data_IF_609629690287
#
_entry.id   IF_609629690287
#
_cell.length_a   1.000
_cell.length_b   1.000
_cell.length_c   1.000
_cell.angle_alpha   90.00
_cell.angle_beta   90.00
_cell.angle_gamma   90.00
#
_symmetry.space_group_name_H-M   'P 1'
#
loop_
_entity.id
_entity.type
_entity.pdbx_description
1 polymer ?
#
# COMPACT_ATOMS: atom_id res chain seq x y z
N UNK A 1 63.27 -22.51 10.95
CA UNK A 1 64.03 -22.57 12.46
C UNK A 1 63.78 -20.88 12.44
N UNK A 2 63.55 -20.03 13.41
CA UNK A 2 62.70 -20.22 14.74
C UNK A 2 60.81 -19.10 14.16
N UNK A 3 59.27 -19.60 14.67
CA UNK A 3 59.08 -20.07 15.68
C UNK A 3 58.88 -18.43 16.83
N UNK A 4 57.42 -18.03 16.97
CA UNK A 4 57.44 -17.08 17.32
C UNK A 4 55.87 -16.56 17.60
N UNK A 5 55.52 -17.66 18.34
CA UNK A 5 53.95 -17.75 19.01
C UNK A 5 53.60 -16.16 20.22
N UNK A 6 52.43 -15.28 20.48
CA UNK A 6 52.44 -15.32 21.72
C UNK A 6 50.80 -14.82 21.79
N UNK A 7 50.41 -15.93 22.69
CA UNK A 7 49.33 -15.82 23.41
C UNK A 7 49.32 -14.36 24.44
N UNK A 8 48.34 -13.47 24.97
CA UNK A 8 47.73 -12.88 26.08
C UNK A 8 46.47 -13.06 26.17
N UNK A 9 45.63 -13.69 26.66
CA UNK A 9 45.07 -13.64 28.37
C UNK A 9 45.18 -12.61 29.40
N UNK A 10 44.17 -12.49 29.64
CA UNK A 10 43.93 -11.58 31.47
C UNK A 10 42.52 -10.92 31.25
N UNK A 11 41.74 -11.36 32.45
CA UNK A 11 41.66 -12.12 33.64
C UNK A 11 40.39 -12.50 33.69
N UNK A 12 39.69 -13.81 34.89
CA UNK A 12 38.51 -13.98 35.04
C UNK A 12 38.45 -14.06 36.59
N UNK A 13 37.25 -13.46 37.30
CA UNK A 13 36.73 -14.35 38.51
C UNK A 13 36.90 -12.86 39.46
N UNK A 14 35.66 -13.06 40.72
CA UNK A 14 34.53 -14.34 40.81
C UNK A 14 33.26 -13.39 41.08
N UNK A 15 31.97 -14.05 41.39
CA UNK A 15 31.53 -15.59 41.77
C UNK A 15 30.81 -15.06 42.61
N UNK A 16 29.47 -15.43 42.60
CA UNK A 16 28.36 -15.85 43.79
C UNK A 16 27.80 -16.74 44.05
N UNK A 17 27.54 -17.98 44.53
CA UNK A 17 26.60 -19.05 44.39
C UNK A 17 25.40 -19.12 44.91
N UNK A 18 24.14 -19.47 44.69
CA UNK A 18 22.47 -19.39 45.16
C UNK A 18 21.65 -20.90 44.21
N UNK A 19 21.57 -21.47 45.38
CA UNK A 19 20.94 -22.63 44.78
C UNK A 19 19.56 -22.89 45.41
N UNK A 20 18.44 -23.51 44.63
CA UNK A 20 17.59 -23.99 44.72
C UNK A 20 16.25 -23.28 45.00
N UNK A 21 15.38 -23.83 44.93
CA UNK A 21 14.35 -25.21 43.96
C UNK A 21 13.19 -24.42 43.51
N UNK A 22 13.26 -25.59 42.34
CA UNK A 22 11.98 -25.96 41.22
C UNK A 22 10.44 -26.67 42.15
N UNK A 23 9.24 -25.84 41.94
CA UNK A 23 8.70 -27.07 42.89
C UNK A 23 7.58 -27.16 40.71
N UNK A 24 7.35 -28.33 41.41
CA UNK A 24 6.89 -29.39 40.09
C UNK A 24 5.28 -29.16 40.46
N UNK A 25 4.69 -28.81 39.29
CA UNK A 25 3.21 -29.11 39.64
C UNK A 25 2.80 -29.94 38.20
N UNK A 26 2.32 -30.89 38.10
CA UNK A 26 1.39 -32.31 37.80
C UNK A 26 0.32 -31.91 38.09
N UNK A 27 -0.42 -32.31 37.21
CA UNK A 27 -2.20 -32.26 37.01
C UNK A 27 -2.87 -31.89 35.51
N UNK A 28 -3.89 -32.10 35.42
CA UNK A 28 -3.42 -33.77 33.92
C UNK A 28 -4.54 -33.54 32.93
N UNK A 29 -4.31 -34.10 31.71
CA UNK A 29 -5.33 -34.17 30.64
C UNK A 29 -6.31 -34.26 30.23
N UNK A 30 -6.30 -33.34 28.81
CA UNK A 30 -7.17 -33.67 28.18
C UNK A 30 -6.90 -34.11 26.90
N UNK A 31 -6.52 -35.06 26.21
CA UNK A 31 -6.13 -35.14 24.98
C UNK A 31 -7.48 -35.44 24.00
N UNK A 32 -8.12 -34.36 23.19
CA UNK A 32 -8.53 -35.03 22.52
C UNK A 32 -8.46 -35.41 21.23
N UNK A 33 -8.48 -36.87 20.69
CA UNK A 33 -8.36 -37.33 19.72
C UNK A 33 -9.25 -37.69 18.67
N UNK A 34 -8.88 -36.72 17.50
CA UNK A 34 -10.06 -36.49 16.10
C UNK A 34 -9.66 -37.87 15.34
N UNK A 35 -10.66 -38.62 15.32
CA UNK A 35 -10.45 -40.02 14.44
C UNK A 35 -10.87 -39.29 12.83
N UNK A 36 -9.95 -39.11 11.99
CA UNK A 36 -10.67 -38.41 10.62
C UNK A 36 -11.00 -40.19 10.02
N UNK A 37 -11.66 -40.89 9.60
CA UNK A 37 -12.76 -41.30 9.15
C UNK A 37 -12.05 -41.05 7.52
N UNK A 38 -11.11 -42.54 6.74
CA UNK A 38 -11.05 -43.09 5.47
C UNK A 38 -12.08 -43.19 4.75
N UNK A 39 -12.74 -42.91 3.99
CA UNK A 39 -13.41 -43.49 2.98
C UNK A 39 -12.40 -44.50 2.15
N UNK A 40 -12.42 -45.39 1.18
CA UNK A 40 -12.15 -46.39 0.62
C UNK A 40 -12.21 -45.72 -1.05
N UNK A 41 -11.23 -45.93 -1.60
CA UNK A 41 -10.96 -45.75 -2.90
C UNK A 41 -11.52 -46.43 -4.07
N UNK A 42 -12.29 -46.19 -4.95
CA UNK A 42 -12.96 -46.85 -5.95
C UNK A 42 -12.53 -46.58 -7.16
N UNK A 43 -12.37 -47.51 -8.07
CA UNK A 43 -11.36 -48.06 -9.49
C UNK A 43 -11.79 -47.10 -10.83
N UNK A 44 -10.21 -47.25 -11.50
CA UNK A 44 -10.49 -46.17 -12.68
C UNK A 44 -11.08 -46.97 -13.45
N UNK A 45 -11.94 -46.81 -14.36
CA UNK A 45 -12.58 -47.10 -15.48
C UNK A 45 -12.01 -46.08 -17.23
N UNK A 46 -12.00 -46.55 -17.99
CA UNK A 46 -11.34 -45.60 -19.40
C UNK A 46 -12.21 -45.37 -20.41
N UNK A 47 -11.90 -44.21 -20.65
CA UNK A 47 -12.03 -43.94 -22.54
C UNK A 47 -13.69 -43.48 -23.03
N UNK A 48 -13.63 -41.89 -23.89
CA UNK A 48 -14.20 -42.24 -24.97
C UNK A 48 -15.87 -41.49 -25.00
N UNK A 49 -15.34 -40.09 -25.49
CA UNK A 49 -16.16 -38.63 -26.27
C UNK A 49 -16.60 -39.85 -27.10
N UNK A 50 -17.80 -38.89 -28.18
CA UNK A 50 -18.96 -38.15 -27.99
C UNK A 50 -20.35 -38.54 -28.05
N UNK A 51 -21.57 -37.14 -28.14
CA UNK A 51 -22.27 -36.68 -29.05
C UNK A 51 -23.28 -36.16 -28.50
N UNK A 52 -24.10 -35.32 -29.18
CA UNK A 52 -24.84 -34.10 -28.56
C UNK A 52 -26.38 -34.25 -28.67
N UNK A 53 -27.08 -33.99 -27.79
CA UNK A 53 -28.54 -33.18 -28.72
C UNK A 53 -29.33 -32.64 -27.34
N UNK A 54 -30.27 -31.88 -27.70
CA UNK A 54 -30.53 -30.27 -27.44
C UNK A 54 -31.78 -30.61 -25.90
N UNK A 55 -31.80 -28.93 -25.53
CA UNK A 55 -32.99 -29.05 -24.62
C UNK A 55 -34.69 -29.70 -25.01
N UNK A 56 -35.29 -29.38 -24.12
CA UNK A 56 -35.36 -27.72 -23.18
C UNK A 56 -36.29 -28.18 -21.91
N UNK A 57 -36.71 -27.47 -20.56
CA UNK A 57 -37.62 -27.52 -20.02
C UNK A 57 -37.52 -26.41 -18.65
N UNK A 58 -37.50 -24.90 -18.63
CA UNK A 58 -38.08 -24.26 -17.16
C UNK A 58 -39.29 -24.28 -17.11
N UNK A 59 -40.05 -24.16 -15.67
CA UNK A 59 -39.83 -23.21 -14.73
C UNK A 59 -40.13 -23.00 -13.60
N UNK A 60 -39.42 -21.63 -12.96
CA UNK A 60 -40.33 -21.07 -11.72
C UNK A 60 -39.83 -19.66 -11.55
N UNK A 61 -40.85 -18.56 -11.10
CA UNK A 61 -40.86 -17.54 -11.01
C UNK A 61 -41.28 -17.14 -9.70
N UNK A 62 -40.19 -16.16 -8.51
CA UNK A 62 -40.98 -15.21 -7.94
C UNK A 62 -40.14 -14.10 -7.80
N UNK A 63 -40.69 -12.98 -6.79
CA UNK A 63 -39.44 -11.59 -7.29
C UNK A 63 -39.50 -10.80 -6.03
N UNK A 64 -38.63 -9.85 -6.72
CA UNK A 64 -38.74 -8.54 -5.73
C UNK A 64 -37.18 -7.79 -5.63
N UNK A 65 -37.11 -6.67 -5.88
CA UNK A 65 -36.94 -5.23 -5.54
C UNK A 65 -36.21 -4.27 -6.81
N UNK A 66 -37.86 -2.67 -7.18
CA UNK A 66 -37.11 -1.93 -8.05
C UNK A 66 -36.11 -1.32 -7.24
N UNK A 67 -34.77 -1.06 -7.97
CA UNK A 67 -34.13 0.47 -7.28
C UNK A 67 -34.73 1.26 -8.73
N UNK A 68 -34.86 2.59 -8.62
CA UNK A 68 -35.00 3.31 -9.65
C UNK A 68 -33.81 4.50 -9.70
N UNK A 69 -33.19 3.97 -10.81
CA UNK A 69 -32.31 4.95 -10.92
C UNK A 69 -32.61 6.06 -12.14
N UNK A 70 -32.81 7.26 -11.99
CA UNK A 70 -33.57 7.99 -12.90
C UNK A 70 -31.59 8.54 -13.75
N UNK A 71 -31.67 7.99 -14.77
CA UNK A 71 -30.30 8.50 -15.64
C UNK A 71 -31.14 9.36 -17.02
N UNK A 72 -30.16 10.74 -16.27
CA UNK A 72 -30.56 12.36 -17.08
C UNK A 72 -29.76 12.08 -18.43
N UNK A 73 -30.08 11.78 -19.43
CA UNK A 73 -29.94 11.54 -21.18
C UNK A 73 -29.58 13.09 -21.52
N UNK A 74 -28.28 13.79 -21.53
CA UNK A 74 -27.84 15.03 -21.90
C UNK A 74 -27.16 14.56 -23.65
N UNK A 75 -28.33 14.08 -24.34
CA UNK A 75 -27.79 14.05 -25.80
C UNK A 75 -26.89 15.58 -26.48
N UNK A 76 -25.64 15.54 -26.42
CA UNK A 76 -25.46 16.94 -27.47
C UNK A 76 -24.97 16.12 -28.67
N UNK A 77 -25.79 16.77 -29.74
CA UNK A 77 -26.13 16.65 -31.08
C UNK A 77 -25.07 17.53 -31.28
N UNK A 78 -23.75 17.70 -31.87
CA UNK A 78 -22.71 18.69 -32.67
C UNK A 78 -22.82 18.48 -34.45
N UNK A 79 -23.09 19.89 -34.77
CA UNK A 79 -22.83 20.08 -36.04
C UNK A 79 -21.81 20.70 -36.15
N UNK A 80 -20.96 20.13 -37.10
CA UNK A 80 -19.85 21.25 -37.36
C UNK A 80 -20.27 22.78 -38.41
N UNK A 81 -19.71 23.16 -38.64
CA UNK A 81 -19.02 24.69 -39.57
C UNK A 81 -19.26 25.41 -38.86
N UNK A 82 -17.48 26.43 -39.48
CA UNK A 82 -17.44 28.10 -38.92
C UNK A 82 -17.99 28.90 -39.40
N UNK A 83 -18.25 30.43 -38.70
CA UNK A 83 -17.95 31.39 -38.80
C UNK A 83 -18.32 32.47 -37.49
N UNK A 84 -17.54 33.54 -37.92
CA UNK A 84 -17.67 34.57 -36.57
C UNK A 84 -18.63 35.17 -36.14
N UNK A 85 -18.61 36.09 -35.24
CA UNK A 85 -19.56 37.21 -34.26
C UNK A 85 -20.36 36.89 -33.44
N UNK A 86 -21.08 37.80 -32.24
CA UNK A 86 -20.89 37.62 -30.89
C UNK A 86 -21.70 36.85 -30.10
N UNK A 87 -21.04 36.59 -28.19
CA UNK A 87 -21.98 36.32 -27.92
C UNK A 87 -22.88 37.06 -26.94
N UNK A 88 -24.07 36.64 -27.21
CA UNK A 88 -25.47 36.85 -26.59
C UNK A 88 -25.60 36.45 -24.97
N UNK A 89 -25.48 37.12 -23.65
CA UNK A 89 -25.25 36.79 -22.58
C UNK A 89 -27.13 36.44 -22.44
N UNK A 90 -26.96 35.12 -22.07
CA UNK A 90 -27.64 33.87 -21.55
C UNK A 90 -28.35 33.96 -20.17
N UNK A 91 -28.91 34.89 -19.51
CA UNK A 91 -29.44 35.43 -18.16
C UNK A 91 -30.31 34.02 -17.66
N UNK A 92 -29.79 33.12 -16.91
CA UNK A 92 -30.76 31.89 -16.12
C UNK A 92 -31.10 32.07 -15.06
N UNK A 93 -32.70 32.39 -15.22
CA UNK A 93 -33.22 32.62 -14.17
C UNK A 93 -33.78 31.83 -13.26
N UNK A 94 -33.36 30.96 -11.98
CA UNK A 94 -33.73 30.16 -11.47
C UNK A 94 -35.09 30.68 -10.55
N UNK A 95 -35.95 29.69 -10.59
CA UNK A 95 -37.37 30.11 -9.72
C UNK A 95 -37.44 28.95 -8.30
N UNK A 96 -37.22 29.11 -7.19
CA UNK A 96 -36.77 28.54 -6.29
C UNK A 96 -38.58 28.76 -5.61
N UNK A 97 -39.12 27.44 -5.75
CA UNK A 97 -40.18 27.58 -4.93
C UNK A 97 -40.40 26.93 -3.84
N UNK A 98 -40.45 27.03 -2.75
CA UNK A 98 -40.34 26.82 -1.25
C UNK A 98 -42.08 26.29 -0.94
N UNK A 99 -41.86 25.11 -0.69
CA UNK A 99 -43.23 24.37 -0.22
C UNK A 99 -42.43 24.49 1.52
N UNK A 100 -43.58 24.78 2.29
CA UNK A 100 -44.10 24.50 3.28
C UNK A 100 -44.57 23.69 4.14
N UNK A 101 -44.06 22.83 4.65
CA UNK A 101 -44.87 21.35 5.22
C UNK A 101 -45.58 21.85 6.51
N UNK A 102 -47.06 22.08 7.21
CA UNK A 102 -47.82 22.29 7.95
C UNK A 102 -47.21 21.72 9.12
N UNK A 103 -47.42 22.47 10.48
CA UNK A 103 -47.26 21.80 11.87
C UNK A 103 -48.62 20.76 11.91
N UNK A 104 -47.88 19.76 12.50
CA UNK A 104 -48.79 18.92 13.67
C UNK A 104 -48.19 18.90 14.64
N UNK A 105 -48.53 19.18 16.09
CA UNK A 105 -48.01 18.90 16.90
C UNK A 105 -48.69 17.48 17.77
N UNK A 106 -47.50 16.33 17.84
CA UNK A 106 -47.43 15.35 19.15
C UNK A 106 -46.72 15.40 20.00
N UNK A 107 -46.90 15.40 21.22
CA UNK A 107 -45.88 15.21 22.39
C UNK A 107 -45.21 13.56 22.44
N UNK A 108 -44.62 13.37 21.86
CA UNK A 108 -43.39 12.45 22.54
C UNK A 108 -42.27 12.53 23.13
N UNK A 109 -42.19 12.34 24.04
CA UNK A 109 -40.80 12.49 25.36
C UNK A 109 -39.88 12.61 24.55
N UNK A 110 -38.41 13.30 23.97
CA UNK A 110 -37.22 12.75 23.68
C UNK A 110 -36.61 12.12 24.67
N UNK A 111 -36.63 10.62 24.50
CA UNK A 111 -35.78 10.17 24.84
C UNK A 111 -34.12 10.29 23.74
N UNK A 112 -33.42 11.46 24.84
CA UNK A 112 -32.16 12.06 24.38
C UNK A 112 -31.30 11.24 24.16
N UNK A 113 -30.88 10.40 22.49
CA UNK A 113 -29.67 9.43 22.26
C UNK A 113 -28.25 9.85 22.41
N UNK A 114 -27.87 9.53 24.02
CA UNK A 114 -26.39 9.84 24.26
C UNK A 114 -25.89 9.14 22.64
N UNK A 115 -26.21 8.10 22.39
CA UNK A 115 -25.41 7.97 20.97
C UNK A 115 -25.20 8.64 19.96
N UNK A 116 -26.23 9.81 19.66
CA UNK A 116 -25.87 10.62 18.55
C UNK A 116 -24.47 12.21 18.83
N UNK A 117 -24.67 12.32 19.78
CA UNK A 117 -23.38 12.97 19.99
C UNK A 117 -22.03 12.67 20.16
N UNK A 118 -21.93 10.66 20.47
CA UNK A 118 -20.61 10.26 20.54
C UNK A 118 -20.37 9.86 18.66
N UNK A 119 -21.22 10.16 17.89
CA UNK A 119 -20.77 9.71 16.49
C UNK A 119 -20.94 10.95 15.88
N UNK A 120 -21.23 12.12 16.40
CA UNK A 120 -21.18 13.35 15.69
C UNK A 120 -19.55 14.18 15.78
N UNK A 121 -18.90 13.78 17.29
CA UNK A 121 -17.84 13.83 17.69
C UNK A 121 -16.70 13.34 17.18
N UNK A 122 -17.09 11.95 16.61
CA UNK A 122 -16.04 10.98 15.87
C UNK A 122 -15.74 11.42 13.93
N UNK A 123 -16.91 11.88 13.48
CA UNK A 123 -16.80 12.68 12.54
C UNK A 123 -16.43 13.80 12.47
N UNK A 124 -16.71 14.82 13.41
CA UNK A 124 -15.89 15.77 13.19
C UNK A 124 -14.64 15.49 13.34
N UNK A 125 -13.68 14.65 14.09
CA UNK A 125 -12.33 14.62 14.35
C UNK A 125 -12.22 13.85 13.15
N UNK A 126 -12.68 13.04 12.51
CA UNK A 126 -12.55 12.71 11.26
C UNK A 126 -11.97 13.62 10.07
N UNK A 127 -13.40 14.55 9.77
CA UNK A 127 -12.91 15.83 8.95
C UNK A 127 -11.89 16.90 9.44
N UNK A 128 -11.64 17.14 10.73
CA UNK A 128 -10.39 17.95 11.15
C UNK A 128 -9.35 17.22 10.85
N UNK A 129 -8.99 16.25 10.83
CA UNK A 129 -8.29 15.48 10.05
C UNK A 129 -7.65 15.33 8.67
N UNK A 130 -8.81 14.89 8.07
CA UNK A 130 -8.86 14.77 6.48
C UNK A 130 -8.24 16.52 5.84
N UNK A 131 -9.44 17.63 6.54
CA UNK A 131 -9.16 18.81 5.51
C UNK A 131 -7.88 19.25 5.83
N UNK A 132 -6.87 18.89 6.87
CA UNK A 132 -5.83 19.70 6.59
C UNK A 132 -4.46 19.29 5.49
N UNK A 133 -5.03 17.90 5.16
CA UNK A 133 -4.28 17.43 3.97
C UNK A 133 -4.99 17.66 2.78
N UNK A 134 -6.33 18.27 2.52
CA UNK A 134 -7.32 18.48 1.29
C UNK A 134 -6.75 20.23 1.31
N UNK A 135 -6.44 20.65 2.15
CA UNK A 135 -5.80 21.92 2.34
C UNK A 135 -4.45 22.19 1.74
N UNK A 136 -3.71 21.35 2.08
CA UNK A 136 -2.62 20.73 1.77
C UNK A 136 -1.92 20.50 0.10
N UNK A 137 -3.15 19.87 -0.44
CA UNK A 137 -3.29 19.39 -1.69
C UNK A 137 -3.88 20.71 -2.79
N UNK A 138 -4.58 21.43 -2.23
CA UNK A 138 -5.64 22.88 -2.48
C UNK A 138 -4.53 24.31 -2.87
N UNK A 139 -2.87 24.00 -2.35
CA UNK A 139 -1.87 24.54 -2.21
C UNK A 139 -2.72 26.00 -1.05
N UNK A 140 -3.39 25.70 -0.11
CA UNK A 140 -4.11 26.62 0.91
C UNK A 140 -2.50 26.19 1.94
N UNK A 141 -1.82 26.64 2.29
CA UNK A 141 -0.61 26.52 3.42
C UNK A 141 -1.15 26.64 4.35
N UNK A 142 -1.37 28.45 4.32
CA UNK A 142 -1.97 29.10 5.54
C UNK A 142 -3.40 28.14 6.17
N UNK A 143 -4.27 28.07 5.79
CA UNK A 143 -5.18 27.11 6.38
C UNK A 143 -4.67 25.68 7.01
N UNK A 144 -4.39 25.02 5.58
CA UNK A 144 -3.28 24.12 5.81
C UNK A 144 -2.72 23.77 7.93
N UNK A 145 -1.82 24.62 7.61
CA UNK A 145 -0.67 25.06 8.83
C UNK A 145 -1.90 24.77 10.46
N UNK A 146 -2.81 25.43 10.08
CA UNK A 146 -3.63 25.40 11.35
C UNK A 146 -4.47 24.66 11.31
N UNK A 147 -5.13 23.79 10.27
CA UNK A 147 -5.52 22.94 10.70
C UNK A 147 -4.99 21.37 10.98
N UNK A 148 -3.56 21.79 10.81
CA UNK A 148 -2.74 20.32 11.16
C UNK A 148 -2.61 20.39 12.87
N UNK A 149 -2.49 21.81 13.25
CA UNK A 149 -2.39 21.81 14.64
C UNK A 149 -3.86 21.84 15.24
N UNK A 150 -4.89 22.20 15.02
CA UNK A 150 -5.85 22.05 15.15
C UNK A 150 -6.45 20.28 15.33
N UNK A 151 -5.66 19.74 14.76
CA UNK A 151 -5.80 18.42 14.21
C UNK A 151 -5.44 16.94 15.32
N UNK A 152 -3.73 18.18 15.43
CA UNK A 152 -3.52 17.34 16.42
C UNK A 152 -3.32 17.59 17.91
N UNK A 153 -4.14 18.99 18.15
CA UNK A 153 -4.55 19.09 19.94
C UNK A 153 -5.73 18.74 20.07
N UNK A 154 -6.53 18.17 18.89
CA UNK A 154 -8.14 17.09 18.99
C UNK A 154 -7.84 15.89 19.57
N UNK A 155 -6.95 15.41 18.63
CA UNK A 155 -5.89 13.89 19.08
C UNK A 155 -5.83 13.78 20.21
N UNK A 156 -4.79 15.06 20.92
CA UNK A 156 -4.09 14.66 21.87
C UNK A 156 -5.11 15.12 23.07
N UNK A 157 -6.14 15.55 23.10
CA UNK A 157 -7.32 15.61 24.13
C UNK A 157 -8.19 14.39 23.56
N UNK A 158 -8.62 13.75 22.75
CA UNK A 158 -8.84 12.53 22.69
C UNK A 158 -8.41 11.57 23.40
N UNK A 159 -6.99 11.41 23.23
CA UNK A 159 -6.19 10.56 24.40
C UNK A 159 -6.37 10.77 25.33
N UNK A 160 -5.98 12.00 26.27
CA UNK A 160 -6.24 12.17 27.12
C UNK A 160 -7.59 11.59 28.36
N UNK A 161 -8.91 11.88 27.46
CA UNK A 161 -9.91 11.29 27.83
C UNK A 161 -10.28 10.01 27.83
N UNK A 162 -9.65 9.39 26.84
CA UNK A 162 -9.43 8.02 27.02
C UNK A 162 -9.30 7.51 27.84
N UNK A 163 -7.92 8.11 28.31
CA UNK A 163 -7.34 7.36 29.77
C UNK A 163 -8.24 7.70 30.69
N UNK A 164 -9.22 8.42 31.16
CA UNK A 164 -10.35 8.29 32.16
C UNK A 164 -11.57 7.78 31.76
N UNK A 165 -11.67 7.39 30.63
CA UNK A 165 -13.08 6.12 30.20
C UNK A 165 -12.88 4.80 30.91
N UNK A 166 -13.74 4.20 31.16
CA UNK A 166 -13.98 3.01 31.70
C UNK A 166 -13.98 2.10 30.51
N UNK A 167 -14.44 2.94 29.59
CA UNK A 167 -14.78 1.70 28.39
C UNK A 167 -13.34 0.85 27.60
N UNK A 168 -13.02 -0.35 27.91
CA UNK A 168 -11.97 -1.35 27.66
C UNK A 168 -12.10 -0.91 25.46
N UNK A 169 -12.70 -1.15 25.18
CA UNK A 169 -12.68 -0.97 23.66
C UNK A 169 -11.39 0.69 23.10
N UNK A 170 -12.36 1.37 23.71
CA UNK A 170 -11.76 2.88 23.69
C UNK A 170 -10.36 3.32 24.58
N UNK A 171 -9.95 2.28 24.75
CA UNK A 171 -9.09 2.45 25.48
C UNK A 171 -7.61 1.22 25.61
N UNK A 172 -7.55 0.63 24.14
CA UNK A 172 -6.66 -0.27 23.47
C UNK A 172 -5.06 0.09 23.52
N UNK A 173 -4.09 -0.31 23.94
CA UNK A 173 -2.89 0.51 23.14
C UNK A 173 -2.48 0.56 21.95
N UNK A 174 -3.09 0.12 21.63
CA UNK A 174 -2.96 -0.04 19.39
C UNK A 174 -4.14 1.27 19.39
N UNK A 175 -5.42 1.43 19.72
CA UNK A 175 -5.77 3.09 19.57
C UNK A 175 -4.75 4.19 19.80
N UNK A 176 -4.37 3.83 21.12
CA UNK A 176 -3.47 5.32 21.67
C UNK A 176 -1.39 5.24 20.73
N UNK A 177 -1.41 3.99 20.54
CA UNK A 177 -0.83 4.24 19.12
C UNK A 177 -0.77 5.08 18.01
N UNK A 178 -2.05 4.28 17.43
CA UNK A 178 -2.87 4.96 16.05
C UNK A 178 -2.79 6.60 16.32
N UNK A 179 -3.57 6.90 17.39
CA UNK A 179 -3.58 8.64 17.64
C UNK A 179 -2.22 9.01 17.76
N UNK A 180 -0.95 8.71 18.63
CA UNK A 180 0.01 8.97 18.30
C UNK A 180 0.96 9.42 17.14
N UNK A 181 0.67 8.75 16.15
CA UNK A 181 1.44 8.20 14.98
C UNK A 181 0.50 9.16 14.28
N UNK A 182 -0.82 9.75 14.49
CA UNK A 182 -1.44 10.98 13.57
C UNK A 182 -1.16 12.44 14.18
N UNK A 183 -0.75 12.23 15.28
CA UNK A 183 -0.30 13.42 16.05
C UNK A 183 1.35 13.75 15.78
N UNK A 184 2.01 12.93 15.65
CA UNK A 184 3.20 13.04 14.76
C UNK A 184 3.32 13.20 13.89
N UNK A 185 2.53 12.72 12.84
CA UNK A 185 2.59 13.06 10.96
C UNK A 185 1.82 14.53 11.40
N UNK A 186 0.51 14.96 12.07
CA UNK A 186 0.44 16.32 11.68
C UNK A 186 1.28 17.33 12.35
N UNK A 187 1.95 17.28 13.17
CA UNK A 187 3.40 18.30 13.74
C UNK A 187 4.94 17.65 12.97
N UNK A 188 5.08 17.16 12.00
CA UNK A 188 5.83 16.72 11.54
C UNK A 188 5.69 17.89 9.78
N UNK A 189 4.29 17.53 9.74
CA UNK A 189 3.59 18.27 8.39
C UNK A 189 3.49 20.01 8.94
N UNK A 190 3.12 20.12 10.20
CA UNK A 190 3.25 21.50 10.50
C UNK A 190 4.35 22.51 10.33
N UNK A 191 5.32 21.58 11.58
CA UNK A 191 7.08 22.00 11.13
C UNK A 191 7.51 22.19 9.66
N UNK A 192 6.73 20.94 8.54
CA UNK A 192 7.37 21.23 7.13
C UNK A 192 7.11 22.44 6.35
N UNK A 193 5.58 22.92 7.03
CA UNK A 193 5.19 24.31 6.25
C UNK A 193 5.05 25.69 6.81
N UNK A 194 6.00 25.15 8.24
CA UNK A 194 6.40 26.55 8.70
C UNK A 194 7.64 27.13 7.74
N UNK A 195 8.59 26.75 7.40
CA UNK A 195 9.68 27.89 6.54
C UNK A 195 9.25 28.42 5.04
N UNK A 196 7.88 27.61 4.95
CA UNK A 196 7.48 28.19 3.99
C UNK A 196 6.41 29.10 3.84
N UNK A 197 6.09 29.08 4.90
CA UNK A 197 5.01 30.29 5.40
C UNK A 197 5.91 31.70 5.84
N UNK A 198 7.38 31.25 6.38
CA UNK A 198 7.97 32.04 7.19
C UNK A 198 8.82 33.11 6.13
N UNK A 199 9.42 32.67 5.36
CA UNK A 199 10.39 32.89 4.23
C UNK A 199 10.19 33.56 3.00
N UNK A 200 8.55 33.29 2.79
CA UNK A 200 8.53 33.17 1.24
C UNK A 200 9.03 32.35 0.33
N UNK A 201 8.28 31.97 -0.43
CA UNK A 201 9.06 30.70 -1.13
C UNK A 201 10.77 30.67 -1.59
N UNK A 202 10.89 31.62 -1.81
CA UNK A 202 12.34 32.14 -2.10
C UNK A 202 13.82 31.86 -1.11
N UNK A 203 13.57 30.78 -0.56
CA UNK A 203 14.61 29.93 0.72
C UNK A 203 15.10 28.78 -0.16
N UNK A 204 16.25 29.08 -0.83
CA UNK A 204 17.66 27.98 -1.61
C UNK A 204 18.03 27.05 -0.33
N UNK A 205 17.90 25.76 -0.58
CA UNK A 205 18.76 24.31 0.04
C UNK A 205 20.09 25.30 -0.03
N UNK A 206 20.97 24.14 0.52
CA UNK A 206 22.35 24.10 0.37
C UNK A 206 22.87 23.90 -0.97
N UNK A 207 21.72 23.33 -2.01
CA UNK A 207 22.27 23.37 -3.43
C UNK A 207 21.51 24.48 -4.25
N UNK A 208 21.57 25.49 -3.44
CA UNK A 208 21.02 26.38 -4.62
C UNK A 208 19.32 26.74 -4.93
N UNK A 209 18.81 25.58 -4.69
CA UNK A 209 17.14 25.14 -4.99
C UNK A 209 15.93 25.46 -4.25
N UNK A 210 14.98 26.04 -4.70
CA UNK A 210 13.91 26.94 -3.72
C UNK A 210 13.52 25.74 -3.16
N UNK A 211 13.12 25.73 -1.55
CA UNK A 211 12.95 25.04 -0.74
C UNK A 211 11.22 24.69 -1.40
N UNK A 212 10.79 23.74 -2.41
CA UNK A 212 9.62 23.47 -2.66
C UNK A 212 8.70 22.34 -1.59
N UNK A 213 7.38 22.70 -0.65
CA UNK A 213 6.92 22.17 -0.14
C UNK A 213 6.50 20.75 -0.81
N UNK A 214 6.80 19.71 -0.46
CA UNK A 214 5.61 18.77 -1.11
C UNK A 214 4.48 17.98 -0.08
N UNK A 215 3.52 18.36 -1.25
CA UNK A 215 2.08 17.79 -0.55
C UNK A 215 2.31 16.81 -0.25
N UNK A 216 1.27 16.13 0.78
CA UNK A 216 1.17 14.89 1.30
C UNK A 216 0.40 13.93 0.07
N UNK A 217 0.71 12.94 -0.44
CA UNK A 217 -0.15 12.16 -1.60
C UNK A 217 -1.16 11.74 -0.26
N UNK A 218 -2.01 11.88 -1.25
CA UNK A 218 -3.93 11.55 -0.70
C UNK A 218 -4.37 10.44 -1.84
N UNK A 219 -5.79 10.47 -1.44
CA UNK A 219 -6.59 9.94 -2.67
C UNK A 219 -7.13 10.67 -3.84
N UNK A 220 -6.89 12.17 -3.46
CA UNK A 220 -7.25 12.71 -4.28
C UNK A 220 -6.72 12.91 -5.54
N UNK A 221 -5.11 12.67 -4.91
CA UNK A 221 -4.07 12.72 -6.48
C UNK A 221 -4.51 11.13 -6.58
N UNK A 222 -4.17 10.10 -6.29
CA UNK A 222 -4.09 8.91 -6.57
C UNK A 222 -5.70 8.58 -7.29
N UNK A 223 -6.90 8.76 -7.22
CA UNK A 223 -7.80 8.80 -8.22
C UNK A 223 -8.38 9.48 -9.04
N UNK A 224 -6.97 11.16 -9.13
CA UNK A 224 -6.87 11.74 -10.38
C UNK A 224 -6.06 10.85 -11.29
N UNK A 225 -5.30 10.03 -10.95
CA UNK A 225 -4.49 9.23 -11.90
C UNK A 225 -5.37 7.89 -12.22
N UNK A 226 -6.54 7.24 -11.73
CA UNK A 226 -7.38 6.27 -11.49
C UNK A 226 -8.34 6.81 -12.90
N UNK A 227 -8.55 8.46 -13.31
CA UNK A 227 -9.70 8.50 -14.03
C UNK A 227 -9.36 8.08 -15.15
N UNK A 228 -10.14 7.93 -16.42
CA UNK A 228 -9.76 7.60 -17.46
C UNK A 228 -9.07 8.45 -18.39
N UNK A 229 -9.93 10.01 -18.22
CA UNK A 229 -9.14 10.85 -18.91
C UNK A 229 -7.85 11.01 -18.47
N UNK A 230 -7.04 10.60 -17.54
CA UNK A 230 -5.55 11.04 -17.07
C UNK A 230 -4.59 10.42 -17.88
N UNK A 231 -4.94 9.68 -19.09
CA UNK A 231 -3.82 8.77 -19.26
C UNK A 231 -2.66 8.12 -19.02
N UNK A 232 -3.07 7.75 -17.69
CA UNK A 232 -2.11 7.34 -16.98
C UNK A 232 -1.73 5.70 -17.37
N UNK A 233 -0.57 5.37 -16.53
CA UNK A 233 -0.27 3.89 -16.71
C UNK A 233 -1.39 3.30 -15.36
N UNK A 234 -1.65 3.69 -14.10
CA UNK A 234 -2.60 3.56 -13.43
C UNK A 234 -4.59 3.34 -14.01
N UNK A 235 -4.54 4.15 -14.71
CA UNK A 235 -5.98 4.31 -15.04
C UNK A 235 -5.96 3.64 -16.35
N UNK A 236 -5.01 3.28 -17.33
CA UNK A 236 -4.87 2.05 -18.28
C UNK A 236 -5.12 0.43 -17.39
N UNK A 237 -4.38 0.65 -16.71
CA UNK A 237 -4.45 -0.90 -15.77
C UNK A 237 -5.61 -1.00 -14.59
N UNK A 238 -6.60 -0.09 -14.47
CA UNK A 238 -7.65 -0.34 -13.90
C UNK A 238 -8.81 -0.44 -14.79
N UNK A 239 -8.34 0.16 -15.95
CA UNK A 239 -9.80 0.14 -16.95
C UNK A 239 -9.34 -1.58 -17.57
N UNK A 240 -8.15 -2.00 -17.62
CA UNK A 240 -8.25 -3.61 -17.97
C UNK A 240 -8.60 -4.82 -16.81
N UNK A 241 -8.38 -4.39 -15.54
CA UNK A 241 -8.84 -5.00 -14.91
C UNK A 241 -10.33 -4.64 -14.51
N UNK A 242 -10.75 -3.43 -14.35
CA UNK A 242 -12.46 -3.55 -14.57
C UNK A 242 -12.99 -4.55 -15.58
N UNK A 243 -12.64 -4.46 -16.99
CA UNK A 243 -12.83 -5.36 -18.15
C UNK A 243 -12.96 -6.42 -17.81
N UNK A 244 -11.30 -7.13 -17.35
CA UNK A 244 -11.18 -8.62 -16.54
C UNK A 244 -12.39 -9.18 -15.80
N UNK A 245 -13.19 -8.41 -15.21
CA UNK A 245 -13.98 -8.53 -13.99
C UNK A 245 -15.25 -8.65 -14.28
N UNK A 246 -15.67 -7.72 -15.46
CA UNK A 246 -17.22 -7.83 -15.81
C UNK A 246 -16.99 -8.81 -16.63
N UNK A 247 -16.29 -9.31 -17.35
CA UNK A 247 -16.43 -10.60 -18.89
C UNK A 247 -16.84 -11.78 -18.07
N UNK A 248 -18.16 -12.35 -18.26
CA UNK A 248 -18.57 -13.87 -17.89
C UNK A 248 -18.15 -14.44 -19.09
N UNK A 249 -17.69 -14.29 -19.92
CA UNK A 249 -16.69 -15.52 -20.58
C UNK A 249 -15.42 -16.28 -19.97
N UNK A 250 -15.16 -17.30 -20.05
CA UNK A 250 -14.08 -18.05 -19.63
C UNK A 250 -13.00 -17.88 -20.87
N UNK A 251 -12.69 -16.04 -20.80
CA UNK A 251 -11.91 -15.72 -21.57
C UNK A 251 -10.71 -15.83 -20.74
N UNK A 252 -10.24 -17.21 -20.84
CA UNK A 252 -8.64 -16.95 -20.06
C UNK A 252 -8.07 -16.25 -20.94
N UNK A 253 -7.51 -14.73 -21.36
CA UNK A 253 -6.39 -14.29 -22.37
C UNK A 253 -5.90 -15.89 -21.65
N UNK A 254 -5.04 -16.59 -22.75
CA UNK A 254 -4.11 -17.31 -22.98
C UNK A 254 -2.87 -16.08 -23.59
N UNK A 255 -2.35 -15.60 -22.38
CA UNK A 255 -1.01 -14.52 -21.85
C UNK A 255 -0.42 -14.56 -23.61
N UNK A 256 -0.63 -14.75 -24.43
CA UNK A 256 0.00 -14.59 -25.80
C UNK A 256 -0.82 -13.76 -26.58
N UNK A 257 -2.50 -13.49 -27.07
CA UNK A 257 -3.34 -12.69 -27.02
C UNK A 257 -3.52 -11.30 -26.35
N UNK A 258 -2.56 -10.50 -25.75
CA UNK A 258 -3.56 -9.21 -25.30
C UNK A 258 -3.68 -8.73 -25.98
N UNK A 259 -4.83 -7.96 -25.41
CA UNK A 259 -5.30 -6.43 -26.53
C UNK A 259 -4.79 -6.06 -27.10
N UNK A 260 -5.25 -5.55 -28.76
CA UNK A 260 -4.22 -5.53 -29.73
C UNK A 260 -3.06 -3.52 -29.63
N UNK A 261 -2.35 -3.86 -29.97
CA UNK A 261 -1.20 -3.03 -29.48
C UNK A 261 -1.92 -1.60 -29.86
N UNK A 262 -3.20 -0.89 -30.66
CA UNK A 262 -3.80 -0.03 -30.45
C UNK A 262 -4.27 0.31 -29.29
N UNK A 263 -4.27 -0.21 -27.87
CA UNK A 263 -4.14 0.43 -26.63
C UNK A 263 -3.16 1.63 -26.75
N UNK A 264 -3.99 2.88 -26.71
CA UNK A 264 -3.28 4.25 -26.75
C UNK A 264 -2.18 4.82 -26.21
N UNK A 265 -1.14 4.69 -26.60
CA UNK A 265 0.78 4.40 -26.35
C UNK A 265 0.95 5.74 -25.03
N UNK A 266 -0.16 6.41 -25.07
CA UNK A 266 -0.52 7.79 -23.68
C UNK A 266 0.00 7.78 -22.67
N UNK A 267 0.35 6.48 -21.25
CA UNK A 267 1.11 6.53 -20.66
C UNK A 267 2.52 6.88 -20.57
N UNK A 268 3.19 7.75 -20.96
CA UNK A 268 3.94 8.37 -21.18
C UNK A 268 5.02 8.63 -19.85
N UNK A 269 5.34 7.28 -19.64
CA UNK A 269 6.57 7.35 -19.09
C UNK A 269 7.80 8.56 -19.31
N UNK A 270 7.24 9.46 -19.18
CA UNK A 270 8.23 11.02 -19.57
C UNK A 270 9.66 10.43 -18.85
N UNK A 271 10.50 10.35 -19.81
CA UNK A 271 11.99 10.16 -19.37
C UNK A 271 12.70 10.96 -18.93
N UNK A 272 12.17 12.36 -19.54
CA UNK A 272 12.62 13.71 -19.67
C UNK A 272 12.44 14.42 -18.23
N UNK A 273 11.16 14.12 -17.13
CA UNK A 273 11.03 14.23 -16.00
C UNK A 273 11.76 14.07 -15.09
N UNK A 274 12.28 15.26 -13.88
CA UNK A 274 13.19 14.59 -13.40
C UNK A 274 12.87 13.65 -12.11
N UNK A 275 13.39 12.54 -11.50
CA UNK A 275 13.22 11.86 -10.97
C UNK A 275 12.91 11.70 -9.60
N UNK A 276 12.03 11.19 -8.49
CA UNK A 276 11.27 11.20 -7.30
C UNK A 276 12.38 10.36 -6.73
N UNK A 277 12.66 10.87 -5.57
CA UNK A 277 13.42 10.43 -4.67
C UNK A 277 12.68 10.55 -3.28
N UNK A 278 13.15 8.92 -2.92
CA UNK A 278 13.19 8.73 -0.96
C UNK A 278 14.05 8.41 -0.49
N UNK A 279 13.89 9.00 0.54
CA UNK A 279 14.92 8.19 1.55
C UNK A 279 13.92 7.32 2.80
N UNK A 280 14.40 6.09 2.57
CA UNK A 280 13.57 5.23 3.50
C UNK A 280 14.15 5.09 4.87
N UNK A 281 13.51 4.85 5.95
CA UNK A 281 13.67 4.90 7.23
C UNK A 281 13.43 4.06 7.77
N UNK A 282 13.40 2.89 8.82
CA UNK A 282 13.42 2.09 9.77
C UNK A 282 13.33 2.07 11.00
N UNK A 283 12.09 1.73 11.68
CA UNK A 283 11.79 1.76 13.26
C UNK A 283 11.55 0.43 13.61
N UNK A 284 11.83 -0.02 14.81
CA UNK A 284 11.09 -1.51 15.20
C UNK A 284 10.42 -0.97 16.73
N UNK A 285 9.58 -1.65 16.88
CA UNK A 285 8.51 -1.20 17.99
C UNK A 285 8.45 -2.79 18.65
N UNK A 286 7.81 -2.50 19.78
CA UNK A 286 7.96 -3.98 20.42
C UNK A 286 6.35 -3.89 20.91
N UNK A 287 5.01 -4.39 20.21
CA UNK A 287 3.71 -4.32 20.79
C UNK A 287 3.82 -5.01 22.35
N UNK A 288 2.84 -4.81 23.09
CA UNK A 288 2.30 -5.18 24.64
C UNK A 288 1.75 -6.78 24.14
N UNK A 289 1.20 -7.36 22.57
CA UNK A 289 0.69 -8.58 22.37
C UNK A 289 1.99 -9.66 22.44
N UNK A 290 3.47 -8.95 22.79
CA UNK A 290 4.60 -9.29 22.32
C UNK A 290 5.00 -10.08 20.64
N UNK A 291 4.14 -8.89 19.99
CA UNK A 291 4.63 -8.87 18.39
C UNK A 291 5.81 -8.01 18.70
N UNK A 292 6.71 -8.30 17.36
CA UNK A 292 7.70 -7.32 16.87
C UNK A 292 6.94 -6.16 15.46
N UNK A 293 6.72 -5.03 15.23
CA UNK A 293 6.16 -4.54 14.80
C UNK A 293 7.33 -3.75 14.04
N UNK A 294 7.51 -3.53 12.45
CA UNK A 294 7.92 -3.06 11.69
C UNK A 294 7.35 -2.16 10.93
N UNK A 295 8.22 -0.63 11.12
CA UNK A 295 7.47 0.50 10.94
C UNK A 295 8.81 1.04 9.57
N UNK A 296 8.35 0.72 8.07
CA UNK A 296 9.37 1.84 7.19
C UNK A 296 8.18 2.68 6.80
N UNK A 297 9.42 3.55 6.45
CA UNK A 297 8.75 5.38 6.13
C UNK A 297 9.68 5.78 5.17
N UNK A 298 8.85 5.81 4.18
CA UNK A 298 9.31 6.87 2.93
C UNK A 298 9.10 8.42 3.02
N UNK A 299 10.20 8.94 3.02
CA UNK A 299 10.77 10.13 3.58
C UNK A 299 10.83 10.95 2.15
N UNK A 300 10.56 12.10 1.72
CA UNK A 300 10.83 13.22 0.75
C UNK A 300 12.15 13.23 0.48
N UNK A 301 12.94 14.07 -0.33
CA UNK A 301 14.37 14.64 -0.96
C UNK A 301 14.89 15.20 0.27
N UNK A 302 14.05 16.02 0.66
CA UNK A 302 15.16 17.02 1.86
C UNK A 302 15.30 15.63 3.56
N UNK A 303 14.28 14.62 3.19
CA UNK A 303 14.68 13.52 4.95
C UNK A 303 13.78 14.32 5.14
N UNK A 304 13.09 15.46 5.46
CA UNK A 304 12.37 16.62 6.67
C UNK A 304 11.59 15.26 7.23
N UNK A 305 10.40 15.11 5.96
CA UNK A 305 8.84 14.39 6.61
C UNK A 305 8.66 12.68 5.83
N UNK A 306 7.86 12.58 6.32
CA UNK A 306 7.28 11.29 5.91
C UNK A 306 5.76 11.21 4.71
N UNK A 307 6.53 10.44 4.07
CA UNK A 307 5.15 10.40 2.76
C UNK A 307 4.71 9.12 2.86
N UNK A 308 4.96 8.34 3.06
CA UNK A 308 4.43 7.17 3.51
C UNK A 308 5.16 6.05 4.13
N UNK A 309 4.06 5.44 4.80
CA UNK A 309 4.94 4.35 5.66
C UNK A 309 4.34 2.86 5.53
N UNK A 310 4.93 1.69 5.71
CA UNK A 310 4.72 0.96 5.32
C UNK A 310 4.83 -0.13 7.06
N UNK A 311 3.93 -0.85 7.94
CA UNK A 311 3.73 -1.92 8.60
C UNK A 311 3.35 -3.13 8.45
N UNK A 312 4.46 -3.83 9.20
CA UNK A 312 4.63 -5.27 9.26
C UNK A 312 4.60 -5.98 10.87
N UNK A 313 3.73 -6.82 11.07
CA UNK A 313 3.64 -7.35 12.04
C UNK A 313 4.55 -8.98 12.07
N UNK A 314 5.22 -9.06 13.14
CA UNK A 314 5.49 -10.66 13.01
C UNK A 314 5.68 -11.06 14.86
N UNK A 315 5.27 -12.62 14.91
CA UNK A 315 5.39 -13.19 15.90
C UNK A 315 6.31 -14.08 16.37
N UNK A 316 7.39 -13.95 16.90
CA UNK A 316 8.47 -15.06 17.35
C UNK A 316 9.04 -15.74 16.30
N UNK A 317 8.35 -16.86 15.78
CA UNK A 317 8.53 -18.00 14.84
C UNK A 317 7.86 -17.70 13.56
N UNK A 318 7.03 -16.98 13.19
CA UNK A 318 6.14 -16.54 11.87
C UNK A 318 7.21 -15.55 11.46
N UNK A 319 7.39 -16.22 9.76
CA UNK A 319 7.74 -15.32 8.97
C UNK A 319 6.62 -13.94 8.74
N UNK A 320 7.35 -13.12 8.12
CA UNK A 320 6.26 -12.04 7.52
C UNK A 320 5.25 -12.21 6.74
N UNK A 321 4.44 -12.52 6.53
CA UNK A 321 3.30 -13.12 5.66
C UNK A 321 2.09 -11.77 4.99
N UNK A 322 2.35 -10.70 5.85
CA UNK A 322 1.43 -9.57 5.28
C UNK A 322 2.02 -8.06 5.87
N UNK A 323 2.07 -7.45 5.25
CA UNK A 323 2.10 -5.92 5.56
C UNK A 323 1.03 -4.79 4.91
N UNK A 324 1.15 -3.74 5.37
CA UNK A 324 -0.16 -2.84 5.21
C UNK A 324 1.07 -1.60 4.90
N UNK A 325 0.59 -0.39 3.79
CA UNK A 325 0.85 0.68 3.46
C UNK A 325 0.09 1.66 3.12
N UNK A 326 0.52 2.55 3.82
CA UNK A 326 -0.43 3.35 4.19
C UNK A 326 0.28 4.97 3.37
N UNK A 327 -0.40 6.02 2.92
CA UNK A 327 -0.54 6.99 2.75
C UNK A 327 -0.07 8.24 3.92
N UNK A 328 0.86 9.14 3.96
CA UNK A 328 0.59 9.17 6.00
C UNK A 328 -0.75 10.58 5.77
N UNK A 329 -1.16 11.00 4.86
CA UNK A 329 -2.39 11.65 5.01
C UNK A 329 -3.94 10.94 5.36
N UNK A 330 -3.55 10.04 4.96
CA UNK A 330 -5.01 8.71 4.97
C UNK A 330 -4.03 7.87 6.37
N UNK A 331 -3.55 8.01 6.75
CA UNK A 331 -3.07 7.07 8.02
C UNK A 331 -4.22 6.90 8.85
N UNK A 332 -5.01 6.23 9.81
CA UNK A 332 -4.54 4.25 9.76
C UNK A 332 -5.40 3.52 8.51
N UNK A 333 -5.73 4.39 7.53
CA UNK A 333 -6.77 3.43 6.02
C UNK A 333 -5.09 3.37 5.70
N UNK A 334 -5.03 1.82 5.48
CA UNK A 334 -4.20 1.18 4.52
C UNK A 334 -5.01 1.67 2.87
N UNK A 335 -3.70 2.02 1.73
CA UNK A 335 -3.69 2.04 0.06
C UNK A 335 -3.62 1.44 -0.69
N UNK A 336 -2.64 -0.04 0.02
CA UNK A 336 -2.28 -1.08 -0.59
C UNK A 336 -1.86 -2.12 0.78
N UNK A 337 -2.67 -2.95 0.64
CA UNK A 337 -2.66 -4.66 1.50
C UNK A 337 -1.32 -5.39 1.07
N UNK A 338 -1.15 -5.66 1.66
CA UNK A 338 0.63 -6.24 0.79
C UNK A 338 0.63 -8.44 1.33
N UNK A 339 0.27 -9.22 0.86
CA UNK A 339 0.88 -10.56 1.10
C UNK A 339 1.87 -11.48 0.33
N UNK A 340 2.49 -11.85 1.04
CA UNK A 340 3.64 -12.73 1.05
C UNK A 340 2.92 -14.24 0.44
N UNK A 341 3.71 -14.94 -0.20
CA UNK A 341 3.66 -16.50 -0.16
C UNK A 341 4.44 -17.20 1.12
N UNK A 342 3.98 -17.98 1.80
CA UNK A 342 4.86 -18.71 2.91
C UNK A 342 5.60 -19.11 2.52
N UNK A 343 6.53 -18.85 3.25
CA UNK A 343 7.88 -20.17 3.31
C UNK A 343 7.89 -20.69 4.80
N UNK A 344 8.62 -21.63 4.86
CA UNK A 344 8.64 -22.68 5.94
C UNK A 344 9.11 -22.33 7.18
N UNK A 345 8.97 -22.18 8.20
CA UNK A 345 9.48 -21.51 9.26
C UNK A 345 10.32 -21.62 10.21
N UNK A 346 11.07 -22.77 9.45
CA UNK A 346 12.15 -23.12 10.40
C UNK A 346 13.28 -22.64 9.13
N UNK A 347 13.51 -21.98 8.18
CA UNK A 347 14.37 -21.79 7.66
C UNK A 347 15.21 -20.45 7.69
N UNK A 348 16.35 -20.81 8.14
CA UNK A 348 17.19 -19.59 8.64
C UNK A 348 17.38 -18.93 7.37
N UNK A 349 17.35 -18.88 6.25
CA UNK A 349 17.84 -18.52 5.26
C UNK A 349 16.31 -17.38 4.22
N UNK A 350 15.07 -17.80 5.29
CA UNK A 350 13.89 -17.88 4.84
C UNK A 350 13.81 -16.06 4.19
N UNK A 351 14.09 -15.22 4.91
CA UNK A 351 13.85 -13.24 4.92
C UNK A 351 15.23 -13.51 3.31
N UNK A 352 16.62 -14.30 3.04
CA UNK A 352 16.95 -14.00 1.64
C UNK A 352 16.01 -14.43 0.79
N UNK A 353 14.96 -15.54 0.75
CA UNK A 353 14.32 -16.18 -0.45
C UNK A 353 13.41 -15.48 -0.78
N UNK A 354 13.30 -15.35 -2.33
CA UNK A 354 12.35 -14.83 -3.37
C UNK A 354 10.81 -15.21 -2.91
N UNK A 355 9.42 -14.36 -3.06
CA UNK A 355 8.08 -15.07 -2.71
C UNK A 355 7.55 -14.26 -3.49
N UNK A 356 6.50 -14.61 -3.81
CA UNK A 356 5.21 -14.19 -5.05
C UNK A 356 5.06 -13.07 -3.78
N UNK A 357 4.46 -12.06 -4.57
CA UNK A 357 4.09 -10.70 -3.48
C UNK A 357 2.67 -10.49 -4.38
N UNK A 358 1.85 -10.35 -3.29
CA UNK A 358 0.26 -9.90 -3.67
C UNK A 358 -0.19 -8.38 -3.21
N UNK A 359 0.09 -7.10 -3.86
CA UNK A 359 -0.67 -6.26 -3.66
C UNK A 359 -1.62 -6.07 -3.79
N UNK A 360 -2.80 -5.73 -2.97
CA UNK A 360 -3.99 -5.02 -3.49
C UNK A 360 -4.18 -3.76 -3.18
N UNK A 361 -4.20 -3.26 -3.92
CA UNK A 361 -4.59 -1.38 -4.24
C UNK A 361 -5.97 -0.94 -4.03
N UNK A 362 -6.03 -0.07 -5.08
CA UNK A 362 -7.43 0.26 -5.69
C UNK A 362 -8.43 -0.56 -6.62
N UNK A 363 -7.24 -1.38 -6.95
CA UNK A 363 -7.91 -2.17 -8.73
C UNK A 363 -8.47 -3.25 -8.30
N UNK A 364 -9.64 -3.95 -8.91
CA UNK A 364 -10.33 -4.98 -8.82
C UNK A 364 -9.84 -6.67 -8.41
N UNK A 365 -8.43 -6.48 -9.23
CA UNK A 365 -7.32 -7.19 -9.10
C UNK A 365 -6.37 -6.88 -8.34
N UNK A 366 -5.45 -8.16 -7.69
CA UNK A 366 -3.94 -7.64 -6.67
C UNK A 366 -3.21 -7.84 -7.79
N UNK A 367 -2.25 -6.74 -7.99
CA UNK A 367 -1.10 -7.09 -8.64
C UNK A 367 -0.18 -8.57 -8.10
N UNK A 368 0.33 -9.10 -9.04
CA UNK A 368 1.13 -10.43 -8.55
C UNK A 368 2.59 -10.20 -9.15
N UNK A 369 3.42 -10.39 -8.40
CA UNK A 369 4.94 -10.13 -8.45
C UNK A 369 5.12 -11.77 -8.35
N UNK A 370 5.71 -12.40 -9.75
CA UNK A 370 6.56 -13.75 -9.83
C UNK A 370 7.75 -13.79 -9.22
N UNK A 371 8.63 -14.45 -8.40
CA UNK A 371 10.00 -14.81 -8.87
C UNK A 371 10.01 -15.71 -10.13
N UNK A 372 11.14 -15.51 -10.43
CA UNK A 372 11.46 -16.46 -11.46
C UNK A 372 11.56 -18.39 -11.09
N UNK A 373 12.01 -18.60 -10.00
CA UNK A 373 12.97 -19.17 -8.80
C UNK A 373 11.95 -18.99 -7.63
N UNK A 374 10.83 -19.28 -6.80
CA UNK A 374 10.01 -19.42 -6.00
C UNK A 374 11.05 -19.93 -4.74
N UNK A 375 11.03 -19.22 -2.92
CA UNK A 375 11.85 -20.06 -1.97
C UNK A 375 13.32 -19.94 -2.30
N UNK A 376 13.97 -19.48 -3.90
CA UNK A 376 15.69 -19.31 -3.41
C UNK A 376 15.91 -18.01 -3.37
N UNK A 377 17.41 -17.89 -3.25
CA UNK A 377 18.10 -16.57 -3.12
C UNK A 377 18.59 -16.30 -4.64
N UNK A 378 18.38 -14.81 -5.05
CA UNK A 378 18.23 -14.07 -4.02
C UNK A 378 16.85 -13.78 -4.54
N UNK A 379 16.33 -12.64 -3.53
CA UNK A 379 14.56 -12.26 -4.25
C UNK A 379 14.24 -11.95 -5.32
N UNK A 380 15.41 -11.44 -6.62
CA UNK A 380 15.23 -11.27 -7.54
C UNK A 380 15.95 -12.47 -8.61
N UNK A 381 15.33 -12.53 -9.82
CA UNK A 381 14.58 -11.42 -10.73
C UNK A 381 12.63 -12.16 -10.25
N UNK A 382 11.86 -11.16 -10.27
CA UNK A 382 10.56 -10.96 -10.43
C UNK A 382 9.85 -10.15 -11.09
N UNK A 383 9.00 -10.93 -11.92
CA UNK A 383 7.79 -10.65 -12.57
C UNK A 383 6.64 -9.95 -12.58
N UNK A 384 6.33 -8.62 -13.25
CA UNK A 384 4.57 -8.34 -12.98
C UNK A 384 4.47 -7.92 -14.10
N UNK A 385 2.93 -7.57 -14.71
CA UNK A 385 2.07 -6.73 -15.34
C UNK A 385 1.57 -5.86 -14.76
N UNK A 386 1.62 -4.74 -15.23
CA UNK A 386 0.82 -3.38 -15.20
C UNK A 386 0.62 -2.60 -16.11
N UNK A 387 -0.54 -2.45 -16.57
CA UNK A 387 -1.03 -1.47 -17.55
C UNK A 387 -0.85 -2.26 -19.00
N UNK A 388 -0.85 -3.25 -18.95
CA UNK A 388 -0.46 -4.20 -20.06
C UNK A 388 0.84 -4.41 -19.95
N UNK A 389 1.31 -3.34 -19.72
CA UNK A 389 3.45 -3.20 -19.82
C UNK A 389 3.61 -4.25 -18.76
N UNK A 390 4.84 -4.86 -19.41
CA UNK A 390 5.67 -6.02 -18.49
C UNK A 390 6.86 -5.36 -17.76
N UNK A 391 7.00 -6.30 -16.59
CA UNK A 391 8.14 -5.49 -15.65
C UNK A 391 8.84 -6.83 -15.18
N UNK A 392 10.11 -5.94 -14.45
CA UNK A 392 11.22 -6.93 -14.42
C UNK A 392 12.13 -6.35 -13.14
N UNK A 393 11.66 -6.71 -12.04
CA UNK A 393 12.94 -6.55 -10.59
C UNK A 393 14.10 -7.00 -10.98
N UNK A 394 15.43 -6.50 -10.95
CA UNK A 394 16.38 -6.96 -11.23
C UNK A 394 17.38 -6.88 -9.56
N UNK A 395 18.61 -7.55 -9.50
CA UNK A 395 19.59 -7.36 -8.32
C UNK A 395 19.90 -6.01 -8.56
N UNK A 396 20.30 -5.13 -7.79
CA UNK A 396 20.67 -3.63 -7.65
C UNK A 396 22.27 -3.75 -7.34
N UNK A 397 22.86 -4.39 -7.19
CA UNK A 397 24.29 -5.09 -6.79
C UNK A 397 24.50 -6.73 -7.13
N UNK A 398 24.87 -7.87 -7.77
CA UNK A 398 25.06 -8.85 -7.61
C UNK A 398 25.94 -9.63 -6.87
N UNK A 399 26.38 -9.01 -5.91
CA UNK A 399 27.20 -9.32 -4.85
C UNK A 399 26.85 -8.53 -3.43
N UNK A 400 25.42 -8.03 -4.10
CA UNK A 400 24.41 -7.46 -2.39
C UNK A 400 23.34 -7.52 -2.33
N UNK A 401 22.82 -8.88 -1.56
CA UNK A 401 21.52 -9.40 -1.81
C UNK A 401 20.60 -8.19 -1.08
N UNK A 402 21.30 -7.32 0.06
CA UNK A 402 20.54 -6.49 0.73
C UNK A 402 20.44 -5.09 -0.14
N UNK A 403 20.34 -4.92 -1.35
CA UNK A 403 20.89 -3.63 -2.10
C UNK A 403 19.46 -3.45 -2.35
N UNK A 404 18.42 -2.77 -2.28
CA UNK A 404 17.32 -2.11 -3.29
C UNK A 404 17.59 -2.69 -4.53
N UNK A 405 16.07 -3.21 -5.14
CA UNK A 405 16.39 -3.98 -6.62
C UNK A 405 15.99 -2.77 -7.39
N UNK A 406 16.15 -2.97 -8.71
CA UNK A 406 16.23 -2.33 -10.18
C UNK A 406 15.39 -2.47 -10.84
N UNK A 407 14.10 -2.11 -10.84
CA UNK A 407 13.06 -2.09 -12.43
C UNK A 407 13.24 -1.65 -13.37
N UNK A 408 12.86 -2.64 -14.94
CA UNK A 408 13.01 -2.51 -15.59
C UNK A 408 11.67 -2.80 -16.43
N UNK A 409 11.50 -2.37 -18.15
CA UNK A 409 10.30 -2.68 -18.42
C UNK A 409 11.17 -3.74 -19.82
N UNK A 410 10.36 -4.56 -19.95
CA UNK A 410 10.34 -5.34 -21.00
C UNK A 410 9.27 -6.02 -21.73
N UNK A 411 10.22 -6.33 -23.11
CA UNK A 411 8.90 -7.02 -24.06
C UNK A 411 8.75 -8.54 -24.19
N UNK A 412 9.69 -8.76 -24.29
CA UNK A 412 9.69 -10.02 -24.75
C UNK A 412 10.80 -11.30 -23.64
N UNK A 413 10.35 -12.45 -23.28
CA UNK A 413 11.02 -13.16 -21.88
C UNK A 413 11.17 -14.75 -22.97
N UNK A 414 12.30 -15.54 -22.51
CA UNK A 414 12.42 -16.64 -22.85
C UNK A 414 12.82 -17.61 -21.66
N UNK A 415 13.03 -19.15 -21.46
CA UNK A 415 13.81 -19.74 -20.67
C UNK A 415 14.64 -19.23 -20.76
N UNK A 416 16.31 -19.30 -20.08
CA UNK A 416 17.32 -19.19 -20.16
C UNK A 416 17.87 -20.53 -20.52
N UNK A 417 18.59 -20.91 -22.03
CA UNK A 417 19.32 -22.06 -23.12
C UNK A 417 19.82 -23.21 -21.56
N UNK A 418 19.75 -24.08 -21.66
CA UNK A 418 20.34 -25.09 -20.36
C UNK A 418 19.83 -24.85 -19.12
N UNK A 419 18.95 -23.69 -19.12
CA UNK A 419 18.50 -24.29 -17.43
C UNK A 419 17.52 -24.76 -17.20
N UNK A 420 17.99 -25.76 -16.14
CA UNK A 420 16.48 -26.55 -15.57
C UNK A 420 16.18 -26.15 -14.20
N UNK A 421 16.15 -25.24 -13.75
CA UNK A 421 15.75 -23.91 -12.67
C UNK A 421 14.70 -23.12 -12.93
N UNK A 422 14.22 -23.11 -14.08
CA UNK A 422 12.79 -21.96 -14.43
C UNK A 422 13.69 -20.55 -14.76
N UNK A 423 14.86 -20.13 -14.49
CA UNK A 423 15.58 -18.97 -15.17
C UNK A 423 14.94 -19.08 -16.00
N UNK A 424 14.71 -17.37 -16.42
CA UNK A 424 14.66 -16.51 -17.70
C UNK A 424 15.51 -15.48 -17.85
N UNK A 425 15.43 -15.25 -19.41
CA UNK A 425 15.99 -13.92 -19.93
C UNK A 425 15.11 -13.21 -20.37
N UNK A 426 15.65 -12.16 -20.61
CA UNK A 426 14.56 -10.80 -20.90
C UNK A 426 15.45 -10.22 -21.95
N UNK A 427 14.42 -9.10 -23.12
CA UNK A 427 15.01 -7.76 -23.51
C UNK A 427 14.45 -6.68 -22.85
N UNK A 428 14.89 -6.82 -21.43
CA UNK A 428 14.94 -5.53 -20.60
C UNK A 428 15.23 -4.31 -20.89
N UNK A 429 14.96 -3.08 -21.18
CA UNK A 429 15.39 -2.26 -21.34
C UNK A 429 16.61 -1.21 -20.31
N UNK A 430 17.68 -1.04 -21.20
CA UNK A 430 18.58 -0.57 -20.17
C UNK A 430 18.62 0.66 -19.01
N UNK A 431 17.10 1.53 -19.49
CA UNK A 431 16.88 2.41 -18.89
C UNK A 431 15.96 1.92 -17.74
N UNK A 432 16.37 1.98 -16.08
CA UNK A 432 15.96 1.49 -15.01
C UNK A 432 14.71 2.47 -14.56
N UNK A 433 13.47 2.20 -14.16
CA UNK A 433 12.70 2.72 -13.76
C UNK A 433 12.35 2.49 -12.41
N UNK A 434 13.07 2.11 -11.47
CA UNK A 434 13.19 2.29 -10.72
C UNK A 434 14.75 1.90 -9.78
N UNK A 435 15.01 2.42 -9.06
CA UNK A 435 16.67 2.14 -8.77
C UNK A 435 16.88 2.74 -7.11
N UNK A 436 18.02 1.97 -6.61
CA UNK A 436 18.19 2.63 -5.13
C UNK A 436 19.52 2.47 -4.82
N UNK A 437 20.19 3.60 -3.97
CA UNK A 437 21.31 3.14 -3.47
C UNK A 437 21.30 3.07 -1.80
N UNK A 438 22.89 2.33 -1.36
CA UNK A 438 22.86 1.91 0.26
C UNK A 438 23.78 2.40 0.41
N UNK A 439 23.67 3.60 1.71
CA UNK A 439 24.65 4.40 2.47
C UNK A 439 24.69 3.74 3.61
N UNK A 440 25.98 3.55 3.67
CA UNK A 440 26.75 3.47 5.41
C UNK A 440 26.64 4.59 5.98
N UNK A 441 25.62 4.90 7.06
CA UNK A 441 25.68 6.05 8.02
C UNK A 441 25.96 5.30 9.05
N UNK A 442 27.74 5.20 9.62
CA UNK A 442 27.70 4.15 10.95
C UNK A 442 27.65 2.94 10.88
N UNK A 443 26.67 2.75 11.85
CA UNK A 443 26.45 0.89 11.64
C UNK A 443 25.06 0.82 11.28
N UNK A 444 24.61 1.57 10.79
CA UNK A 444 22.92 1.37 10.21
C UNK A 444 22.89 1.88 8.43
N UNK A 445 22.73 1.11 7.34
CA UNK A 445 22.34 1.09 6.47
C UNK A 445 21.00 2.01 6.24
N UNK A 446 21.54 2.99 5.55
CA UNK A 446 20.27 4.19 4.81
C UNK A 446 20.16 3.31 3.09
N UNK A 447 18.87 3.86 3.10
CA UNK A 447 18.44 3.27 1.55
C UNK A 447 17.55 4.39 1.35
N UNK A 448 18.25 5.05 0.00
CA UNK A 448 17.53 5.83 -1.28
C UNK A 448 16.61 5.20 -2.46
N UNK A 449 15.66 5.50 -2.64
CA UNK A 449 15.33 4.31 -3.49
C UNK A 449 14.50 6.08 -4.39
N UNK A 450 15.21 5.65 -5.79
CA UNK A 450 14.45 6.36 -7.44
C UNK A 450 13.81 5.69 -8.20
N UNK A 451 12.85 6.81 -8.60
CA UNK A 451 11.78 6.77 -9.55
C UNK A 451 12.29 7.11 -10.67
N UNK A 452 12.02 6.73 -11.44
CA UNK A 452 11.75 8.05 -13.23
C UNK A 452 10.68 8.57 -13.13
N UNK A 453 10.97 9.65 -13.56
CA UNK A 453 9.92 10.78 -13.79
C UNK A 453 8.70 10.15 -14.59
N UNK A 454 7.75 10.92 -14.29
CA UNK A 454 6.39 10.31 -15.44
C UNK A 454 5.81 9.08 -14.77
N UNK A 455 6.38 8.32 -13.45
CA UNK A 455 5.92 7.53 -13.23
C UNK A 455 3.93 8.28 -12.06
N UNK A 456 3.62 8.01 -12.48
CA UNK A 456 2.25 8.07 -11.51
C UNK A 456 2.32 7.67 -9.90
N UNK A 457 1.65 8.53 -9.32
CA UNK A 457 1.38 8.02 -7.68
C UNK A 457 1.23 6.70 -7.45
N UNK A 458 -0.17 6.30 -7.84
CA UNK A 458 -0.83 4.69 -7.58
C UNK A 458 0.43 3.69 -8.60
N UNK A 459 1.05 3.83 -9.51
CA UNK A 459 1.96 2.99 -9.99
C UNK A 459 3.17 3.13 -8.75
N UNK A 460 3.68 4.69 -8.85
CA UNK A 460 5.20 4.68 -8.03
C UNK A 460 4.64 4.18 -6.53
N UNK A 461 3.67 4.50 -5.63
CA UNK A 461 2.85 3.69 -4.54
C UNK A 461 3.15 1.86 -4.55
N UNK A 462 2.70 1.27 -5.38
CA UNK A 462 2.87 -0.56 -5.70
C UNK A 462 3.98 -0.52 -5.63
N UNK A 463 5.06 -0.14 -5.92
CA UNK A 463 6.22 -0.03 -6.48
C UNK A 463 7.64 -0.03 -5.44
N UNK A 464 7.17 1.16 -4.60
CA UNK A 464 7.31 1.56 -3.26
C UNK A 464 6.94 0.53 -2.49
N UNK A 465 6.18 0.32 -2.12
CA UNK A 465 5.47 -0.86 -1.04
C UNK A 465 6.24 -2.48 -1.44
N UNK A 466 6.09 -2.67 -2.57
CA UNK A 466 7.18 -3.87 -3.12
C UNK A 466 8.85 -3.82 -2.86
N UNK A 467 9.17 -2.74 -2.78
CA UNK A 467 10.66 -2.35 -1.87
C UNK A 467 10.35 -2.59 -0.92
N UNK A 468 9.74 -1.99 0.18
CA UNK A 468 9.48 -1.53 1.40
C UNK A 468 9.20 -3.10 1.82
N UNK A 469 8.72 -3.75 1.56
CA UNK A 469 7.89 -5.19 1.80
C UNK A 469 9.53 -6.19 2.05
N UNK A 470 10.01 -5.93 0.89
CA UNK A 470 11.18 -7.06 0.95
C UNK A 470 12.03 -6.65 1.54
N UNK A 471 12.33 -5.17 1.95
CA UNK A 471 13.60 -4.77 2.86
C UNK A 471 12.59 -4.69 4.33
N UNK A 472 11.74 -4.91 4.64
CA UNK A 472 11.08 -5.52 5.98
C UNK A 472 11.51 -7.38 6.40
N UNK A 473 11.39 -7.81 4.98
CA UNK A 473 11.75 -8.95 5.28
C UNK A 473 12.96 -9.47 5.36
N UNK A 474 13.88 -8.84 4.94
CA UNK A 474 15.39 -8.96 5.07
C UNK A 474 15.95 -8.35 6.45
N UNK A 475 15.43 -7.52 6.90
CA UNK A 475 15.41 -6.47 7.79
C UNK A 475 15.27 -7.48 9.79
N UNK A 476 14.58 -8.86 9.10
CA UNK A 476 14.02 -9.55 10.31
C UNK A 476 15.01 -10.88 10.50
N UNK A 477 15.87 -11.42 9.51
CA UNK A 477 16.97 -12.06 9.54
C UNK A 477 18.67 -11.21 9.76
N UNK A 478 18.02 -10.07 10.08
CA UNK A 478 20.03 -9.37 11.07
C UNK A 478 19.96 -9.44 12.01
N UNK A 479 18.83 -10.11 12.46
CA UNK A 479 18.67 -10.49 13.88
C UNK A 479 19.37 -11.58 14.62
#
# INVERSE_FOLDING_TARGET
>A
MPTGTSHDRWPWLPGFLGAGPTPHHTSPYHTLTFTRCILPPLPPSLTRHPLLSCSPRQPFCHPGHYCAAALLLLTCKRPCAAASLPHPTTTITITITTLHPAHTWHHNRPTILMGNLDLMNRDHLELLRSSAFEAEHAQLYDSSYMQHEAAALALEQEIANSLTSISPDDNSDEHRRIRRTQIQIHRERQRALRPHLESGSGVQDEEGRECVFVPAPNHWGANGDLDEESGSLSSVHNLLTWQASYSPLPYTPLYDELPSPDIPYYSMLDPSLPPVTYHLHRIREWTTSGCRKYIYSAREYSDRYSLYTLEASHRSDNQVTSAEFFRVAEYPQPCISILLSGIEKHDNTAAYKSRCIHLRGPFSTPIKEYPDRQQKIPWSPRRFTYGGRRFVWKPGDPNDDVMPETLYEFQRDWAKPGSRTGKRLDDATPRPLVWGEKKKKGKVDSYTIHFAGGIDQVFREILLASQMVRQVCLFTAME
#
